data_IF_889938466167
#
_entry.id   IF_889938466167
#
_cell.length_a   1.000
_cell.length_b   1.000
_cell.length_c   1.000
_cell.angle_alpha   90.00
_cell.angle_beta   90.00
_cell.angle_gamma   90.00
#
_symmetry.space_group_name_H-M   'P 1'
#
loop_
_entity.id
_entity.type
_entity.pdbx_description
1 polymer ?
#
# COMPACT_ATOMS: atom_id res chain seq x y z
N UNK A 1 -5.66 47.26 -15.07
CA UNK A 1 -6.46 47.57 -13.99
C UNK A 1 -5.19 48.05 -12.65
N UNK A 2 -5.85 48.93 -12.30
CA UNK A 2 -4.87 49.17 -11.11
C UNK A 2 -4.52 48.29 -10.22
N UNK A 3 -3.23 47.85 -9.92
CA UNK A 3 -2.50 47.13 -8.92
C UNK A 3 -3.36 47.47 -7.55
N UNK A 4 -3.79 46.45 -6.80
CA UNK A 4 -3.87 46.66 -5.26
C UNK A 4 -3.10 45.46 -4.51
N UNK A 5 -2.03 44.98 -4.92
CA UNK A 5 -1.43 44.17 -4.18
C UNK A 5 0.26 44.25 -3.89
N UNK A 6 0.68 44.44 -3.02
CA UNK A 6 2.07 44.56 -2.78
C UNK A 6 3.12 43.29 -3.53
N UNK A 7 4.24 43.72 -3.94
CA UNK A 7 5.29 42.52 -4.03
C UNK A 7 4.91 41.28 -3.33
N UNK A 8 4.94 41.58 -2.06
CA UNK A 8 5.06 40.54 -0.83
C UNK A 8 4.08 39.87 -0.81
N UNK A 9 2.70 40.33 -0.73
CA UNK A 9 1.21 39.73 -0.86
C UNK A 9 1.65 38.80 -2.22
N UNK A 10 1.99 38.93 -3.19
CA UNK A 10 2.03 38.51 -4.31
C UNK A 10 3.12 37.21 -4.13
N UNK A 11 4.09 37.22 -3.19
CA UNK A 11 4.79 36.36 -2.97
C UNK A 11 4.31 35.06 -1.82
N UNK A 12 3.27 35.68 -0.97
CA UNK A 12 2.74 34.84 -0.62
C UNK A 12 1.73 33.86 -1.05
N UNK A 13 1.39 34.49 -1.73
CA UNK A 13 0.12 34.15 -2.56
C UNK A 13 0.63 33.01 -3.81
N UNK A 14 1.69 32.98 -4.25
CA UNK A 14 2.07 31.78 -4.59
C UNK A 14 2.60 30.89 -4.12
N UNK A 15 3.26 30.86 -2.56
CA UNK A 15 3.48 29.58 -1.92
C UNK A 15 1.77 29.36 -1.33
N UNK A 16 1.36 29.95 -0.88
CA UNK A 16 -0.04 29.53 -1.04
C UNK A 16 -0.83 28.59 -2.02
N UNK A 17 -0.57 29.31 -3.18
CA UNK A 17 -1.10 28.53 -3.98
C UNK A 17 -0.78 27.14 -4.69
N UNK A 18 0.81 27.01 -4.28
CA UNK A 18 1.30 25.84 -4.73
C UNK A 18 1.05 24.78 -3.46
N UNK A 19 1.23 25.49 -2.07
CA UNK A 19 0.20 24.46 -0.75
C UNK A 19 -0.78 24.10 -1.23
N UNK A 20 -2.00 24.38 -1.77
CA UNK A 20 -3.16 24.57 -2.27
C UNK A 20 -3.05 23.09 -3.15
N UNK A 21 -2.40 23.64 -4.33
CA UNK A 21 -2.16 22.47 -4.87
C UNK A 21 -1.58 21.30 -4.88
N UNK A 22 -0.46 21.36 -4.38
CA UNK A 22 0.17 19.93 -3.44
C UNK A 22 -1.22 19.34 -2.37
N UNK A 23 -1.68 19.87 -1.80
CA UNK A 23 -2.79 19.84 -0.59
C UNK A 23 -3.91 18.52 -1.80
N UNK A 24 -4.38 19.41 -2.71
CA UNK A 24 -5.21 19.17 -4.04
C UNK A 24 -5.27 17.95 -4.63
N UNK A 25 -4.03 17.77 -5.02
CA UNK A 25 -3.25 16.42 -5.55
C UNK A 25 -3.15 15.39 -5.37
N UNK A 26 -2.56 15.30 -3.72
CA UNK A 26 -2.45 14.07 -3.06
C UNK A 26 -3.17 13.77 -2.17
N UNK A 27 -3.77 14.98 -1.45
CA UNK A 27 -4.86 14.63 -0.12
C UNK A 27 -6.13 14.76 -0.09
N UNK A 28 -6.49 15.19 -1.40
CA UNK A 28 -8.07 15.40 -1.54
C UNK A 28 -8.82 14.75 -2.73
N UNK A 29 -9.76 14.62 -2.80
CA UNK A 29 -10.41 13.96 -3.41
C UNK A 29 -11.67 14.46 -3.47
N UNK A 30 -12.55 14.03 -4.99
CA UNK A 30 -13.65 14.60 -5.16
C UNK A 30 -14.20 16.43 -5.28
N UNK A 31 -15.06 16.30 -4.92
CA UNK A 31 -15.53 17.89 -5.07
C UNK A 31 -14.36 19.11 -4.20
N UNK A 32 -13.52 18.49 -3.27
CA UNK A 32 -12.72 18.99 -2.36
C UNK A 32 -11.43 19.35 -3.27
N UNK A 33 -10.96 18.10 -4.13
CA UNK A 33 -9.98 18.32 -4.74
C UNK A 33 -9.95 19.64 -5.98
N UNK A 34 -11.44 19.50 -6.31
CA UNK A 34 -11.80 20.72 -7.61
C UNK A 34 -11.49 22.13 -6.73
N UNK A 35 -12.04 22.13 -5.35
CA UNK A 35 -11.93 23.43 -4.34
C UNK A 35 -10.82 23.42 -4.83
N UNK A 36 -9.64 23.19 -4.12
CA UNK A 36 -8.61 23.09 -3.79
C UNK A 36 -7.35 23.56 -5.11
N UNK A 37 -7.64 23.29 -6.19
CA UNK A 37 -7.37 23.36 -7.79
C UNK A 37 -7.86 24.75 -8.10
N UNK A 38 -8.73 24.91 -8.25
CA UNK A 38 -9.52 26.52 -8.24
C UNK A 38 -8.86 27.68 -7.12
N UNK A 39 -8.87 27.08 -5.98
CA UNK A 39 -8.32 28.91 -5.04
C UNK A 39 -6.68 28.78 -5.85
N UNK A 40 -5.98 27.14 -5.62
CA UNK A 40 -4.77 27.64 -6.18
C UNK A 40 -4.29 28.13 -7.61
N UNK A 41 -5.09 28.12 -8.58
CA UNK A 41 -5.34 28.93 -9.46
C UNK A 41 -5.66 30.02 -9.45
N UNK A 42 -6.71 30.58 -8.97
CA UNK A 42 -7.24 31.73 -8.01
C UNK A 42 -5.54 32.38 -7.81
N UNK A 43 -5.65 32.20 -6.54
CA UNK A 43 -3.94 32.35 -5.82
C UNK A 43 -2.66 33.18 -6.84
N UNK A 44 -2.55 31.59 -7.54
CA UNK A 44 -1.11 32.24 -8.93
C UNK A 44 -1.86 33.14 -9.84
N UNK A 45 -3.40 32.88 -10.65
CA UNK A 45 -3.77 34.41 -11.53
C UNK A 45 -3.79 35.78 -10.83
N UNK A 46 -3.96 36.26 -9.30
CA UNK A 46 -4.13 36.75 -8.32
C UNK A 46 -2.42 37.55 -8.32
N UNK A 47 -1.79 36.76 -7.96
CA UNK A 47 -0.42 37.02 -7.61
C UNK A 47 0.40 37.71 -9.66
N UNK A 48 -0.38 37.13 -10.07
CA UNK A 48 0.22 37.26 -11.77
C UNK A 48 0.02 38.63 -11.82
N UNK A 49 -1.19 39.06 -12.20
CA UNK A 49 -1.90 40.30 -12.16
C UNK A 49 -1.42 41.59 -11.10
N UNK A 50 -1.34 41.02 -9.99
CA UNK A 50 -1.11 42.48 -8.87
C UNK A 50 -2.82 42.76 -8.45
N UNK A 51 -3.53 42.32 -9.10
CA UNK A 51 -4.93 42.59 -8.72
C UNK A 51 -5.55 41.71 -8.03
N UNK A 52 -6.57 41.59 -6.74
CA UNK A 52 -7.36 41.04 -6.40
C UNK A 52 -8.83 41.63 -5.99
N UNK A 53 -9.62 40.91 -6.55
CA UNK A 53 -11.11 41.07 -6.97
C UNK A 53 -11.58 41.72 -5.67
N UNK A 54 -11.66 40.38 -4.69
CA UNK A 54 -12.12 40.93 -3.58
C UNK A 54 -11.42 41.79 -2.45
N UNK A 55 -9.88 42.05 -2.62
CA UNK A 55 -9.38 43.30 -2.38
C UNK A 55 -10.30 44.46 -2.24
N UNK A 56 -10.58 44.81 -3.32
CA UNK A 56 -11.43 45.83 -4.35
C UNK A 56 -12.84 45.85 -3.17
N UNK A 57 -13.49 44.78 -3.61
CA UNK A 57 -14.59 45.16 -3.11
C UNK A 57 -14.65 45.32 -1.52
N UNK A 58 -13.51 44.90 -0.81
CA UNK A 58 -13.37 45.26 0.51
C UNK A 58 -12.70 46.18 0.95
N UNK A 59 -12.15 47.36 -0.15
CA UNK A 59 -11.81 48.24 0.06
C UNK A 59 -9.84 48.18 0.36
N UNK A 60 -9.73 46.83 0.54
CA UNK A 60 -8.10 46.83 1.07
C UNK A 60 -7.31 46.65 -0.27
N UNK A 61 -6.04 47.38 -0.08
CA UNK A 61 -4.94 48.16 -0.71
C UNK A 61 -3.68 47.87 -0.14
N UNK A 62 -2.88 46.71 -0.67
CA UNK A 62 -1.27 46.58 0.07
C UNK A 62 -0.63 46.75 -0.39
N UNK A 63 -0.62 47.97 -1.80
CA UNK A 63 0.50 48.00 -2.74
C UNK A 63 0.86 49.31 -2.05
N UNK A 64 2.20 49.15 -1.88
CA UNK A 64 2.63 50.72 -1.08
C UNK A 64 3.93 51.16 -1.89
N UNK A 65 4.20 50.88 -3.38
CA UNK A 65 4.88 51.29 -4.20
C UNK A 65 6.27 50.83 -4.32
N UNK A 66 6.61 49.99 -2.88
CA UNK A 66 8.05 49.46 -3.01
C UNK A 66 8.34 48.09 -3.21
N UNK A 67 9.55 48.20 -3.77
CA UNK A 67 10.04 46.77 -4.54
C UNK A 67 10.00 45.72 -3.21
N UNK A 68 10.07 44.62 -3.62
CA UNK A 68 10.34 43.64 -2.95
C UNK A 68 12.07 43.82 -3.10
N UNK A 69 12.87 43.40 -2.10
CA UNK A 69 14.25 43.37 -2.07
C UNK A 69 14.75 42.05 -2.57
N UNK A 70 15.83 42.42 -3.23
CA UNK A 70 16.52 40.88 -3.90
C UNK A 70 16.72 39.39 -3.08
N UNK A 71 17.07 39.89 -2.00
CA UNK A 71 17.24 38.84 -0.88
C UNK A 71 15.98 38.34 -0.59
N UNK A 72 15.28 38.85 0.04
CA UNK A 72 13.47 38.10 0.12
C UNK A 72 12.85 37.88 -1.13
N UNK A 73 13.29 38.38 -2.62
CA UNK A 73 13.00 37.43 -3.73
C UNK A 73 13.65 35.86 -3.51
N UNK A 74 14.44 36.07 -3.87
CA UNK A 74 15.70 34.42 -3.18
C UNK A 74 14.93 33.81 -2.36
N UNK A 75 14.92 34.61 -1.09
CA UNK A 75 14.03 33.50 0.31
C UNK A 75 12.96 32.74 -0.32
N UNK A 76 12.04 33.50 -0.93
CA UNK A 76 10.85 32.92 -1.75
C UNK A 76 10.92 31.55 -2.43
N UNK A 77 12.17 32.25 -3.21
CA UNK A 77 12.48 31.57 -4.47
C UNK A 77 12.55 29.68 -3.72
N UNK A 78 13.45 30.37 -2.55
CA UNK A 78 14.10 28.87 -2.13
C UNK A 78 12.98 27.97 -1.66
N UNK A 79 12.15 29.23 -0.72
CA UNK A 79 10.95 28.41 -0.23
C UNK A 79 9.87 27.66 -1.31
N UNK A 80 9.94 28.66 -2.23
CA UNK A 80 9.16 28.01 -2.88
C UNK A 80 9.59 26.15 -3.55
N UNK A 81 10.99 26.74 -4.10
CA UNK A 81 11.35 24.89 -4.48
C UNK A 81 11.60 23.61 -3.41
N UNK A 82 11.55 24.44 -1.91
CA UNK A 82 11.76 23.25 -0.88
C UNK A 82 10.23 22.66 -1.30
N UNK A 83 9.16 23.52 -1.02
CA UNK A 83 8.06 23.05 -0.94
C UNK A 83 7.63 22.33 -1.79
N UNK A 84 7.65 22.89 -3.29
CA UNK A 84 7.90 22.11 -4.36
C UNK A 84 8.30 20.51 -4.15
N UNK A 85 10.03 20.25 -3.69
CA UNK A 85 10.30 19.15 -3.70
C UNK A 85 10.43 18.53 -2.79
N UNK A 86 10.33 19.00 -0.99
CA UNK A 86 9.87 18.46 0.25
C UNK A 86 8.70 17.83 0.16
N UNK A 87 7.91 18.77 -0.23
CA UNK A 87 6.09 19.05 0.06
C UNK A 87 5.80 17.80 -0.97
N UNK A 88 5.91 17.18 -2.61
CA UNK A 88 5.73 16.65 -3.17
C UNK A 88 6.42 14.86 -2.37
N UNK A 89 7.32 15.07 -2.37
CA UNK A 89 8.40 13.83 -1.47
C UNK A 89 7.56 12.93 -0.55
N UNK A 90 7.46 13.86 0.11
CA UNK A 90 6.65 13.84 1.88
C UNK A 90 5.47 13.17 1.70
N UNK A 91 4.81 13.97 0.58
CA UNK A 91 3.10 13.77 0.64
C UNK A 91 3.13 12.61 -0.53
N UNK A 92 3.93 12.09 -1.15
CA UNK A 92 3.66 11.11 -1.64
C UNK A 92 4.32 9.86 -0.83
N UNK A 93 5.28 10.06 -0.12
CA UNK A 93 5.41 9.11 0.65
C UNK A 93 4.56 8.49 2.26
N UNK A 94 3.92 9.66 2.54
CA UNK A 94 2.94 9.71 3.70
C UNK A 94 1.31 9.37 3.00
N UNK A 95 0.94 9.64 1.87
CA UNK A 95 -0.25 8.80 1.27
C UNK A 95 0.01 7.34 1.23
N UNK A 96 0.59 7.14 0.61
CA UNK A 96 1.24 5.74 0.55
C UNK A 96 1.36 5.19 1.79
N UNK A 97 2.31 5.15 2.89
CA UNK A 97 2.24 4.95 4.29
C UNK A 97 0.19 4.70 4.69
N UNK A 98 -0.49 5.67 4.45
CA UNK A 98 -1.98 5.49 5.03
C UNK A 98 -2.49 4.88 3.97
N UNK A 99 -2.51 4.35 2.81
CA UNK A 99 -3.21 3.80 2.52
C UNK A 99 -2.62 2.05 2.68
N UNK A 100 -1.19 2.28 2.98
CA UNK A 100 -0.70 1.06 3.57
C UNK A 100 -1.22 0.14 5.23
N UNK A 101 -1.80 1.44 6.23
CA UNK A 101 -2.16 1.21 7.61
C UNK A 101 -3.00 0.87 7.47
N UNK A 102 -4.26 1.43 6.25
CA UNK A 102 -5.56 1.13 6.53
C UNK A 102 -5.92 -0.21 5.31
N UNK A 103 -4.64 -0.42 4.47
CA UNK A 103 -5.22 -1.98 4.22
C UNK A 103 -5.08 -3.19 5.37
N UNK A 104 -3.50 -2.78 5.83
CA UNK A 104 -3.39 -3.55 6.95
C UNK A 104 -4.46 -3.65 8.07
N UNK A 105 -4.94 -2.61 8.56
CA UNK A 105 -6.54 -2.86 9.57
C UNK A 105 -7.13 -3.85 8.65
N UNK A 106 -7.63 -3.66 7.93
CA UNK A 106 -8.86 -4.43 7.06
C UNK A 106 -8.26 -5.72 6.32
N UNK A 107 -7.14 -5.79 6.14
CA UNK A 107 -6.52 -7.22 5.75
C UNK A 107 -5.97 -8.40 7.20
N UNK A 108 -6.27 -7.68 8.41
CA UNK A 108 -5.96 -8.60 9.42
C UNK A 108 -7.58 -8.85 9.53
N UNK A 109 -8.63 -8.57 9.82
CA UNK A 109 -9.53 -9.52 9.73
C UNK A 109 -9.87 -10.47 8.36
N UNK A 110 -9.80 -10.22 7.46
CA UNK A 110 -9.69 -11.44 5.88
C UNK A 110 -8.37 -12.21 6.79
N UNK A 111 -7.14 -11.63 7.44
CA UNK A 111 -6.34 -13.17 7.52
C UNK A 111 -6.83 -14.18 8.71
N UNK A 112 -7.40 -13.16 9.77
CA UNK A 112 -7.92 -14.00 11.02
C UNK A 112 -9.37 -14.75 10.24
N UNK A 113 -10.14 -13.90 9.27
CA UNK A 113 -11.45 -14.84 8.63
C UNK A 113 -11.10 -16.09 8.24
N UNK A 114 -9.81 -15.93 7.32
CA UNK A 114 -9.42 -16.85 6.67
C UNK A 114 -8.70 -18.01 7.76
N UNK A 115 -8.16 -17.75 8.67
CA UNK A 115 -7.71 -18.75 9.61
C UNK A 115 -8.46 -19.35 10.53
N UNK A 116 -9.51 -18.89 11.05
CA UNK A 116 -10.84 -19.73 11.62
C UNK A 116 -11.28 -20.38 11.13
N UNK A 117 -11.92 -20.34 9.85
CA UNK A 117 -12.88 -20.61 8.96
C UNK A 117 -11.58 -22.20 8.43
N UNK A 118 -10.50 -22.21 8.16
CA UNK A 118 -9.51 -23.45 8.23
C UNK A 118 -9.64 -24.28 9.49
N UNK A 119 -9.45 -23.69 10.85
CA UNK A 119 -9.66 -24.43 11.59
C UNK A 119 -10.77 -24.57 12.33
N UNK A 120 -11.83 -24.65 11.47
CA UNK A 120 -13.79 -24.86 11.90
C UNK A 120 -14.44 -24.38 12.98
N UNK A 121 -13.54 -23.05 13.38
CA UNK A 121 -13.76 -22.27 14.28
C UNK A 121 -14.88 -21.28 14.28
N UNK A 122 -16.41 -21.60 14.27
CA UNK A 122 -16.94 -21.05 13.57
C UNK A 122 -17.66 -19.76 13.89
N UNK A 123 -17.57 -19.88 15.65
CA UNK A 123 -17.94 -18.83 16.20
C UNK A 123 -16.67 -17.07 16.19
N UNK A 124 -15.70 -17.66 16.13
CA UNK A 124 -14.27 -16.86 15.84
C UNK A 124 -14.70 -16.28 14.57
N UNK A 125 -15.10 -17.33 13.00
CA UNK A 125 -14.77 -16.88 12.18
C UNK A 125 -16.21 -15.73 11.80
N UNK A 126 -17.30 -15.96 12.39
CA UNK A 126 -18.30 -15.05 12.19
C UNK A 126 -18.20 -13.40 12.96
N UNK A 127 -17.22 -13.54 14.11
CA UNK A 127 -17.28 -12.27 14.53
C UNK A 127 -15.90 -11.48 13.91
N UNK A 128 -14.45 -12.21 13.40
CA UNK A 128 -14.14 -11.84 12.26
C UNK A 128 -14.53 -11.38 10.65
N UNK A 129 -15.65 -12.22 10.63
CA UNK A 129 -15.99 -12.05 9.29
C UNK A 129 -17.00 -10.32 9.08
N UNK A 130 -17.55 -10.08 10.00
CA UNK A 130 -18.46 -9.61 10.26
C UNK A 130 -17.73 -8.22 10.45
N UNK A 131 -16.53 -7.93 10.97
CA UNK A 131 -15.09 -7.01 11.08
C UNK A 131 -14.74 -6.57 9.76
N UNK A 132 -14.27 -8.36 9.23
CA UNK A 132 -13.91 -7.75 7.56
C UNK A 132 -14.79 -7.11 6.57
N UNK A 133 -16.44 -7.44 6.95
CA UNK A 133 -17.24 -6.39 5.86
C UNK A 133 -17.37 -5.15 6.38
N UNK A 134 -17.26 -4.55 7.53
CA UNK A 134 -17.40 -3.40 8.09
C UNK A 134 -15.85 -2.68 7.55
N UNK A 135 -14.63 -3.23 7.77
CA UNK A 135 -13.79 -2.30 7.83
C UNK A 135 -13.11 -2.38 5.93
N UNK A 136 -13.72 -3.05 5.05
CA UNK A 136 -13.34 -3.22 3.74
C UNK A 136 -14.54 -2.93 3.18
N UNK A 137 -15.69 -2.11 3.54
CA UNK A 137 -16.21 -1.12 2.83
C UNK A 137 -15.77 0.19 3.39
N UNK A 138 -14.96 0.52 4.82
CA UNK A 138 -14.75 1.91 4.77
C UNK A 138 -13.40 1.83 4.07
N UNK A 139 -12.85 0.88 3.73
CA UNK A 139 -11.19 0.98 3.21
C UNK A 139 -11.73 0.98 1.38
N UNK A 140 -13.04 0.24 0.64
CA UNK A 140 -13.47 0.47 -0.32
C UNK A 140 -14.03 2.28 -0.78
N UNK A 141 -14.90 2.26 0.56
CA UNK A 141 -15.06 3.57 -0.09
C UNK A 141 -14.35 4.98 -0.23
N UNK A 142 -13.10 4.77 0.47
CA UNK A 142 -12.31 5.55 0.65
C UNK A 142 -11.91 5.93 -0.58
N UNK A 143 -11.08 4.67 -0.75
CA UNK A 143 -10.08 4.21 -1.86
C UNK A 143 -11.03 4.24 -3.48
N UNK A 144 -11.83 3.72 -3.18
CA UNK A 144 -12.53 3.77 -4.35
C UNK A 144 -13.13 5.83 -5.36
N UNK A 145 -12.88 6.41 -4.50
CA UNK A 145 -13.08 7.90 -4.64
C UNK A 145 -11.79 9.06 -4.57
N UNK A 146 -10.71 7.99 -3.81
CA UNK A 146 -9.36 8.62 -3.87
C UNK A 146 -8.19 7.61 -3.75
N UNK A 147 -7.47 8.50 -4.85
CA UNK A 147 -6.68 7.54 -5.20
C UNK A 147 -4.87 8.34 -4.90
N UNK A 148 -3.96 7.60 -3.98
CA UNK A 148 -2.82 8.14 -3.74
C UNK A 148 -2.39 7.94 -4.90
N UNK A 149 -1.24 8.69 -5.37
CA UNK A 149 -0.49 8.74 -6.47
C UNK A 149 -0.09 7.87 -6.92
N UNK A 150 0.44 6.97 -6.32
CA UNK A 150 1.05 5.67 -6.15
C UNK A 150 0.00 4.38 -7.00
N UNK A 151 -1.31 4.98 -6.70
CA UNK A 151 -2.38 4.10 -7.45
C UNK A 151 -3.17 4.63 -8.71
N UNK A 152 -3.02 6.17 -8.63
CA UNK A 152 -3.70 7.09 -9.62
C UNK A 152 -3.66 6.84 -10.91
N UNK A 153 -2.95 5.81 -11.56
CA UNK A 153 -3.02 6.12 -13.19
C UNK A 153 -3.64 3.79 -13.19
N UNK A 154 -3.83 3.32 -11.79
CA UNK A 154 -4.56 1.85 -12.12
C UNK A 154 -5.71 1.85 -12.34
N UNK A 155 -6.24 1.57 -13.38
CA UNK A 155 -7.20 1.80 -13.86
C UNK A 155 -8.20 0.01 -13.44
N UNK A 156 -7.52 -0.80 -12.88
CA UNK A 156 -7.70 -2.38 -12.84
C UNK A 156 -8.10 -1.94 -10.93
N UNK A 157 -7.73 -0.86 -10.81
CA UNK A 157 -8.21 -0.81 -8.83
C UNK A 157 -9.50 -1.16 -8.40
N UNK A 158 -10.09 0.23 -8.93
CA UNK A 158 -11.41 -0.07 -8.63
C UNK A 158 -12.80 -1.39 -9.07
N UNK A 159 -11.92 -1.91 -10.20
CA UNK A 159 -12.82 -3.11 -10.50
C UNK A 159 -12.37 -4.40 -9.26
N UNK A 160 -11.02 -4.31 -9.28
CA UNK A 160 -10.67 -5.21 -7.87
C UNK A 160 -11.65 -5.08 -6.88
N UNK A 161 -11.44 -3.82 -6.39
CA UNK A 161 -12.10 -3.97 -4.88
C UNK A 161 -14.08 -4.23 -5.44
N UNK A 162 -14.32 -4.05 -6.28
CA UNK A 162 -15.37 -4.26 -6.30
C UNK A 162 -15.43 -6.10 -6.37
N UNK A 163 -14.93 -6.55 -7.21
CA UNK A 163 -14.58 -8.23 -7.28
C UNK A 163 -14.39 -8.83 -5.86
N UNK A 164 -13.71 -8.36 -4.86
CA UNK A 164 -13.25 -8.38 -3.75
C UNK A 164 -14.65 -8.13 -2.87
N UNK A 165 -15.19 -7.16 -2.74
CA UNK A 165 -16.64 -7.21 -2.04
C UNK A 165 -17.40 -7.71 -2.51
N UNK A 166 -17.57 -8.22 -3.49
CA UNK A 166 -19.10 -9.39 -4.11
C UNK A 166 -18.26 -10.75 -3.34
N UNK A 167 -17.07 -10.98 -3.44
CA UNK A 167 -16.79 -12.31 -2.95
C UNK A 167 -17.02 -12.18 -1.34
N UNK A 168 -16.75 -11.38 -0.80
CA UNK A 168 -16.68 -10.86 0.76
C UNK A 168 -18.35 -10.64 0.69
N UNK A 169 -19.12 -10.35 0.42
CA UNK A 169 -20.68 -10.54 0.41
C UNK A 169 -21.34 -11.59 0.06
N UNK A 170 -20.86 -12.26 -1.11
CA UNK A 170 -21.75 -13.47 -1.60
C UNK A 170 -21.17 -14.66 -0.31
N UNK A 171 -20.14 -14.58 0.75
CA UNK A 171 -19.83 -15.79 1.71
C UNK A 171 -20.88 -15.42 2.90
N UNK A 172 -21.76 -14.39 2.84
CA UNK A 172 -21.72 -14.36 3.92
C UNK A 172 -22.90 -15.60 4.71
N UNK A 173 -24.23 -16.03 3.96
CA UNK A 173 -24.79 -17.11 4.57
C UNK A 173 -23.76 -18.50 4.93
N UNK A 174 -22.81 -18.66 3.97
CA UNK A 174 -21.82 -19.65 4.22
C UNK A 174 -20.95 -19.96 5.25
N UNK A 175 -20.36 -18.31 5.28
CA UNK A 175 -19.89 -17.93 6.70
C UNK A 175 -20.87 -18.40 8.06
N UNK A 176 -21.57 -18.11 8.10
CA UNK A 176 -22.76 -18.09 9.49
C UNK A 176 -22.98 -19.37 9.58
N UNK A 177 -24.08 -20.71 8.21
CA UNK A 177 -24.30 -21.75 8.38
C UNK A 177 -23.77 -22.78 7.28
N UNK A 178 -23.11 -22.24 6.73
CA UNK A 178 -22.12 -23.68 5.62
C UNK A 178 -21.10 -24.42 5.95
N UNK A 179 -20.10 -24.66 5.08
CA UNK A 179 -19.28 -25.27 5.30
C UNK A 179 -18.13 -24.54 5.34
N UNK A 180 -17.56 -24.29 6.80
CA UNK A 180 -16.34 -23.22 6.83
C UNK A 180 -14.95 -23.98 6.12
N UNK A 181 -14.70 -25.39 5.54
CA UNK A 181 -13.64 -25.76 5.19
C UNK A 181 -13.87 -25.44 3.48
N UNK A 182 -14.67 -25.55 2.82
CA UNK A 182 -15.53 -24.74 1.39
C UNK A 182 -15.08 -23.02 1.86
N UNK A 183 -15.67 -22.52 2.59
CA UNK A 183 -15.62 -20.93 3.05
C UNK A 183 -14.47 -20.29 2.70
N UNK A 184 -13.17 -21.63 3.70
CA UNK A 184 -11.78 -20.87 3.89
C UNK A 184 -11.53 -21.06 2.10
N UNK A 185 -11.57 -21.84 1.15
CA UNK A 185 -11.31 -22.01 0.14
C UNK A 185 -11.67 -21.03 -0.96
N UNK A 186 -13.02 -20.53 -0.87
CA UNK A 186 -13.86 -19.46 -1.42
C UNK A 186 -13.23 -18.09 -0.88
N UNK A 187 -12.73 -17.93 0.73
CA UNK A 187 -11.63 -16.46 0.77
C UNK A 187 -10.07 -16.86 0.25
N UNK A 188 -9.52 -17.80 -0.32
CA UNK A 188 -8.34 -17.85 -0.54
C UNK A 188 -8.28 -17.00 -1.93
N UNK A 189 -9.31 -17.14 -2.99
CA UNK A 189 -9.13 -16.03 -3.94
C UNK A 189 -9.43 -14.86 -4.08
N UNK A 190 -9.31 -13.95 -2.78
CA UNK A 190 -9.29 -13.14 -2.47
C UNK A 190 -7.74 -12.58 -2.52
N UNK A 191 -6.97 -13.39 -1.77
CA UNK A 191 -5.43 -13.03 -1.51
C UNK A 191 -4.52 -12.72 -2.90
N UNK A 192 -4.58 -13.60 -3.97
CA UNK A 192 -3.80 -13.23 -5.36
C UNK A 192 -4.72 -11.85 -6.01
N UNK A 193 -5.20 -11.08 -5.48
CA UNK A 193 -6.02 -9.90 -5.76
C UNK A 193 -5.22 -8.86 -5.30
N UNK A 194 -5.20 -9.22 -3.80
CA UNK A 194 -4.93 -8.25 -2.84
C UNK A 194 -3.52 -7.99 -3.43
N UNK A 195 -2.50 -9.08 -3.54
CA UNK A 195 -1.24 -9.26 -4.19
C UNK A 195 -0.93 -8.23 -5.66
N UNK A 196 -1.50 -8.96 -6.23
CA UNK A 196 -1.15 -8.15 -7.38
C UNK A 196 -1.62 -6.31 -7.30
N UNK A 197 -2.82 -6.15 -6.60
CA UNK A 197 -2.94 -4.49 -6.37
C UNK A 197 -1.48 -4.45 -5.83
N UNK A 198 -1.01 -4.83 -4.93
CA UNK A 198 -0.17 -3.84 -4.33
C UNK A 198 1.55 -4.21 -5.08
N UNK A 199 1.22 -4.89 -5.64
CA UNK A 199 2.65 -5.77 -6.88
C UNK A 199 3.04 -4.78 -8.02
N UNK A 200 1.53 -4.66 -8.30
CA UNK A 200 1.21 -3.54 -9.92
C UNK A 200 1.46 -1.87 -9.36
N UNK A 201 1.26 -1.79 -8.27
CA UNK A 201 1.60 -0.53 -8.04
C UNK A 201 2.68 0.11 -6.95
N UNK A 202 3.69 -0.72 -7.16
CA UNK A 202 5.29 -0.89 -6.94
C UNK A 202 4.78 -0.30 -5.04
N UNK A 203 4.10 -1.63 -4.39
CA UNK A 203 4.19 -1.31 -3.01
C UNK A 203 4.92 -2.49 -2.63
N UNK A 204 6.39 -2.21 -2.19
CA UNK A 204 7.33 -3.10 -1.69
C UNK A 204 6.93 -3.32 -0.14
N UNK A 205 5.92 -4.44 0.09
CA UNK A 205 5.75 -4.61 1.69
C UNK A 205 6.47 -6.11 1.28
N UNK A 206 6.94 -6.09 2.70
CA UNK A 206 7.95 -8.02 3.17
C UNK A 206 6.69 -8.83 3.27
N UNK A 207 5.48 -8.53 3.68
CA UNK A 207 3.85 -8.90 3.77
C UNK A 207 3.83 -9.86 2.15
N UNK A 208 3.83 -9.09 1.25
CA UNK A 208 3.27 -9.51 0.38
C UNK A 208 4.64 -10.65 -0.49
N UNK A 209 6.01 -10.30 -0.02
CA UNK A 209 6.60 -11.47 -0.90
C UNK A 209 6.85 -12.64 0.31
N UNK A 210 6.40 -12.30 1.64
CA UNK A 210 6.58 -13.45 2.06
C UNK A 210 5.59 -14.57 1.91
N UNK A 211 4.46 -14.12 1.26
CA UNK A 211 3.30 -14.83 1.00
C UNK A 211 3.54 -15.47 -0.71
N UNK A 212 4.35 -14.71 -1.49
CA UNK A 212 4.74 -15.30 -2.35
C UNK A 212 5.22 -16.69 -2.64
N UNK A 213 6.98 -16.01 -1.32
CA UNK A 213 7.75 -17.22 -0.65
C UNK A 213 6.56 -18.52 -0.45
N UNK A 214 6.01 -18.07 0.60
CA UNK A 214 4.70 -19.29 1.29
C UNK A 214 4.73 -19.94 0.26
N UNK A 215 3.92 -19.89 -1.07
CA UNK A 215 3.28 -20.61 -1.85
C UNK A 215 4.24 -20.89 -2.74
N UNK A 216 5.26 -20.57 -2.80
CA UNK A 216 6.45 -21.43 -3.30
C UNK A 216 6.83 -22.69 -2.19
N UNK A 217 7.25 -22.24 -1.45
CA UNK A 217 7.33 -23.12 -0.44
C UNK A 217 6.97 -24.18 -0.09
N UNK A 218 5.82 -24.54 0.30
CA UNK A 218 4.71 -25.26 0.15
C UNK A 218 4.70 -26.43 -1.21
N UNK A 219 4.95 -26.19 -2.35
CA UNK A 219 5.82 -26.67 -3.37
C UNK A 219 6.58 -27.43 -3.21
N UNK A 220 8.07 -27.37 -2.21
CA UNK A 220 9.25 -27.67 -1.97
C UNK A 220 8.94 -28.72 -0.86
N UNK A 221 8.05 -28.28 0.14
CA UNK A 221 7.47 -29.47 1.19
C UNK A 221 7.17 -30.26 0.63
N UNK A 222 6.08 -30.42 -0.25
CA UNK A 222 5.27 -31.15 -0.55
C UNK A 222 6.26 -32.31 -1.21
N UNK A 223 6.66 -31.97 -2.40
CA UNK A 223 8.56 -33.16 -3.09
C UNK A 223 9.28 -33.45 -1.81
N UNK A 224 9.57 -32.74 -0.77
CA UNK A 224 10.37 -33.20 0.04
C UNK A 224 9.40 -33.94 1.36
N UNK A 225 8.40 -33.79 1.37
CA UNK A 225 7.50 -35.10 2.09
C UNK A 225 6.97 -36.13 1.06
N UNK A 226 7.60 -36.55 0.22
CA UNK A 226 7.69 -37.37 -1.36
C UNK A 226 8.43 -37.86 -0.62
N UNK A 227 9.39 -37.36 -0.59
CA UNK A 227 11.31 -38.36 -0.10
C UNK A 227 11.53 -38.03 -2.29
N UNK A 228 11.32 -37.23 -2.45
CA UNK A 228 11.89 -36.94 -3.92
C UNK A 228 12.56 -36.00 -4.28
N UNK A 229 13.71 -36.20 -4.33
CA UNK A 229 15.29 -35.51 -4.29
C UNK A 229 15.13 -34.85 -5.71
N UNK A 230 14.86 -34.99 -6.80
CA UNK A 230 14.49 -34.75 -7.83
C UNK A 230 13.69 -33.47 -8.24
N UNK A 231 12.28 -33.83 -7.35
CA UNK A 231 11.33 -32.84 -7.28
C UNK A 231 12.07 -31.44 -6.42
N UNK A 232 12.58 -32.13 -5.37
CA UNK A 232 12.97 -30.80 -4.51
C UNK A 232 14.14 -29.79 -5.82
N UNK A 233 14.96 -30.23 -6.33
CA UNK A 233 15.98 -29.79 -6.89
C UNK A 233 15.36 -29.00 -7.70
N UNK A 234 14.05 -29.45 -8.82
CA UNK A 234 13.58 -29.30 -9.76
C UNK A 234 12.63 -28.09 -9.99
N UNK A 235 12.51 -27.80 -7.84
CA UNK A 235 11.16 -26.78 -7.54
C UNK A 235 12.24 -25.46 -7.04
N UNK A 236 13.24 -26.06 -6.69
CA UNK A 236 14.48 -24.90 -5.81
C UNK A 236 14.43 -23.77 -6.54
N UNK A 237 14.43 -24.06 -7.78
CA UNK A 237 15.14 -22.25 -8.50
C UNK A 237 13.61 -21.36 -8.24
N UNK A 238 12.72 -21.83 -8.31
CA UNK A 238 11.17 -20.94 -8.19
C UNK A 238 11.21 -20.17 -6.38
N UNK A 239 11.60 -21.28 -5.87
CA UNK A 239 11.44 -21.13 -4.48
C UNK A 239 12.62 -20.20 -4.35
N UNK A 240 13.64 -20.24 -4.45
CA UNK A 240 15.06 -19.34 -3.99
C UNK A 240 14.83 -18.12 -4.71
N UNK A 241 14.24 -18.02 -6.03
CA UNK A 241 13.77 -16.69 -6.53
C UNK A 241 12.39 -16.13 -5.60
N UNK A 242 12.01 -16.69 -5.55
CA UNK A 242 10.25 -15.77 -4.61
C UNK A 242 11.41 -15.55 -3.35
N UNK A 243 12.10 -16.44 -2.58
CA UNK A 243 12.81 -15.77 -1.30
C UNK A 243 14.02 -14.78 -1.65
N UNK A 244 14.35 -14.68 -2.57
CA UNK A 244 15.39 -13.03 -2.79
C UNK A 244 14.73 -12.28 -2.81
N UNK A 245 13.37 -12.13 -3.68
CA UNK A 245 12.62 -10.73 -3.57
C UNK A 245 12.38 -10.91 -1.70
N UNK A 246 11.89 -11.68 -1.16
CA UNK A 246 11.82 -11.17 0.25
C UNK A 246 13.53 -10.60 0.83
N UNK A 247 14.36 -10.80 0.73
CA UNK A 247 15.61 -10.84 0.94
C UNK A 247 16.41 -9.09 0.78
N UNK A 248 16.22 -8.78 -0.24
CA UNK A 248 15.61 -7.20 -1.00
C UNK A 248 14.92 -6.23 -0.26
N UNK A 249 13.94 -7.14 0.52
CA UNK A 249 13.10 -5.91 1.72
C UNK A 249 13.84 -5.62 2.81
N UNK A 250 14.17 -7.12 3.36
CA UNK A 250 14.66 -7.49 4.50
C UNK A 250 15.95 -8.79 4.70
N UNK A 251 17.09 -8.79 5.10
CA UNK A 251 18.09 -9.35 5.16
C UNK A 251 18.86 -9.71 6.62
N UNK A 252 17.74 -9.77 7.47
CA UNK A 252 17.97 -9.64 9.09
C UNK A 252 18.29 -10.85 9.17
N UNK A 253 18.53 -11.61 10.30
CA UNK A 253 18.66 -12.90 10.99
C UNK A 253 17.63 -13.65 10.72
N UNK A 254 16.86 -13.75 11.00
CA UNK A 254 15.49 -14.30 10.81
C UNK A 254 15.35 -14.39 9.14
N UNK A 255 15.17 -14.19 8.32
CA UNK A 255 15.42 -14.13 6.84
C UNK A 255 16.59 -14.74 6.50
N UNK A 256 17.59 -14.57 7.16
CA UNK A 256 18.99 -15.32 6.68
C UNK A 256 18.78 -16.97 7.03
N UNK A 257 17.98 -16.71 8.56
CA UNK A 257 17.70 -18.56 9.13
C UNK A 257 16.83 -19.05 8.07
N UNK A 258 15.79 -18.39 7.23
CA UNK A 258 14.97 -18.99 6.21
C UNK A 258 15.69 -19.34 5.31
N UNK A 259 16.51 -18.42 4.36
CA UNK A 259 17.54 -19.13 3.69
C UNK A 259 18.46 -20.04 3.97
N UNK A 260 19.21 -19.97 4.83
CA UNK A 260 19.90 -21.11 4.96
C UNK A 260 19.19 -22.73 5.23
N UNK A 261 18.07 -22.30 5.77
CA UNK A 261 17.26 -23.27 5.75
C UNK A 261 16.38 -23.89 4.54
N UNK A 262 16.35 -23.35 3.64
CA UNK A 262 15.93 -23.94 2.37
C UNK A 262 17.74 -24.46 1.33
N UNK A 263 18.23 -23.66 1.61
CA UNK A 263 19.57 -24.33 1.16
C UNK A 263 20.01 -25.48 1.43
N UNK A 264 20.00 -25.82 2.49
CA UNK A 264 20.16 -27.44 3.42
C UNK A 264 18.90 -27.88 2.95
N UNK A 265 18.01 -28.05 2.41
CA UNK A 265 16.96 -28.84 2.10
C UNK A 265 17.63 -28.88 1.01
N UNK A 266 17.59 -28.11 -0.24
CA UNK A 266 18.71 -28.63 -1.78
C UNK A 266 20.21 -29.26 -1.71
N UNK A 267 20.91 -29.07 -0.75
CA UNK A 267 21.82 -29.65 -0.11
C UNK A 267 21.69 -31.21 0.49
N UNK A 268 20.41 -31.67 1.07
CA UNK A 268 19.82 -32.69 1.64
C UNK A 268 19.51 -33.59 0.56
N UNK A 269 18.59 -33.09 -0.71
CA UNK A 269 18.44 -33.30 -1.73
C UNK A 269 19.51 -34.01 -2.58
N UNK A 270 20.22 -32.92 -3.10
CA UNK A 270 21.44 -33.41 -4.00
C UNK A 270 22.38 -34.22 -3.15
N UNK A 271 22.77 -34.78 -2.19
CA UNK A 271 23.12 -35.81 -1.78
C UNK A 271 22.29 -37.07 -1.15
N UNK A 272 21.18 -36.63 -1.83
CA UNK A 272 20.73 -37.96 -1.73
C UNK A 272 20.02 -38.64 -0.36
N UNK A 273 20.15 -37.40 0.55
CA UNK A 273 19.61 -37.68 1.85
C UNK A 273 18.04 -37.74 2.43
N UNK A 274 17.39 -38.63 1.08
CA UNK A 274 15.85 -38.69 1.15
C UNK A 274 15.10 -38.92 2.64
N UNK A 275 15.54 -39.22 3.84
CA UNK A 275 14.60 -39.81 4.64
C UNK A 275 15.07 -38.12 6.13
N UNK A 276 16.19 -37.41 5.58
CA UNK A 276 16.22 -35.78 6.50
C UNK A 276 15.22 -35.00 5.73
N UNK A 277 14.67 -35.27 4.34
CA UNK A 277 14.43 -34.00 3.90
C UNK A 277 12.74 -33.31 4.87
N UNK A 278 12.15 -34.05 4.55
CA UNK A 278 11.08 -33.57 5.01
C UNK A 278 11.00 -32.71 6.46
N UNK A 279 12.09 -33.42 7.24
CA UNK A 279 12.37 -32.81 8.75
C UNK A 279 12.78 -31.41 8.00
N UNK A 280 13.89 -31.64 7.24
CA UNK A 280 14.35 -30.40 7.36
C UNK A 280 13.43 -29.33 6.77
N UNK A 281 12.55 -29.68 5.87
CA UNK A 281 11.63 -28.88 4.97
C UNK A 281 10.46 -28.37 6.25
N UNK A 282 9.95 -28.86 7.43
CA UNK A 282 9.11 -28.31 8.13
C UNK A 282 9.93 -27.23 8.88
N UNK A 283 11.30 -27.70 9.15
CA UNK A 283 11.88 -26.25 10.15
C UNK A 283 11.89 -24.93 8.87
N UNK A 284 12.36 -25.31 7.60
CA UNK A 284 11.71 -24.21 7.08
C UNK A 284 10.71 -23.19 6.84
N UNK A 285 9.58 -24.49 7.46
CA UNK A 285 8.05 -23.80 7.43
C UNK A 285 8.14 -23.05 8.71
N UNK A 286 8.53 -24.12 9.61
CA UNK A 286 8.97 -23.07 11.09
C UNK A 286 9.02 -21.62 11.38
N UNK A 287 10.60 -21.71 10.22
CA UNK A 287 11.13 -20.42 10.18
C UNK A 287 10.62 -19.22 9.63
N UNK A 288 9.79 -19.76 8.33
CA UNK A 288 8.82 -19.21 7.56
C UNK A 288 7.70 -18.03 8.80
N UNK A 289 7.03 -19.20 9.28
CA UNK A 289 6.00 -18.69 10.26
C UNK A 289 6.31 -17.88 11.30
N UNK A 290 7.49 -18.32 11.99
CA UNK A 290 8.16 -17.35 12.80
C UNK A 290 8.08 -15.18 12.40
N UNK A 291 8.50 -15.78 11.15
CA UNK A 291 8.76 -14.13 10.57
C UNK A 291 7.47 -13.87 10.09
N UNK A 292 6.44 -14.61 9.28
CA UNK A 292 5.31 -13.98 9.07
C UNK A 292 4.05 -13.93 9.97
N UNK A 293 4.28 -14.29 11.02
CA UNK A 293 3.21 -14.24 12.44
C UNK A 293 3.40 -12.75 12.89
N UNK A 294 4.72 -12.12 12.59
CA UNK A 294 5.13 -10.71 13.40
C UNK A 294 5.23 -10.21 12.36
N UNK A 295 5.70 -10.19 10.90
CA UNK A 295 5.59 -9.13 10.27
C UNK A 295 5.25 -9.36 9.10
N UNK A 296 4.73 -10.43 8.69
CA UNK A 296 3.44 -10.63 7.70
C UNK A 296 2.43 -10.15 7.89
#
# INVERSE_FOLDING_TARGET
MKKNESGLDRLIRVLLGEVLLIVGFFWSWGYWQIVAFVFSLIMFVTALNGFCLIYKIFGINTDNGRPVSRSMKIVFGVLFLIIAIAGTYSSDFFTKKFFLDDYNRMNNFYKQTLFNTGQGKRAESIDNYDKLVSEFTVFSSKYSSYHPYVIMNDEQFNGDLINISNIISGLKEKVYTGDLELVHLDFEVIRPIFQEILKRNGFSMLQVYLVDFHDAMEKIIEVADAKDSKGVIAVYPEVSDKLKAVEDIANDDEIKAIRENLDEVLRLATDGKVNELSAKAAQLKSSFVKVYLVRG
#
